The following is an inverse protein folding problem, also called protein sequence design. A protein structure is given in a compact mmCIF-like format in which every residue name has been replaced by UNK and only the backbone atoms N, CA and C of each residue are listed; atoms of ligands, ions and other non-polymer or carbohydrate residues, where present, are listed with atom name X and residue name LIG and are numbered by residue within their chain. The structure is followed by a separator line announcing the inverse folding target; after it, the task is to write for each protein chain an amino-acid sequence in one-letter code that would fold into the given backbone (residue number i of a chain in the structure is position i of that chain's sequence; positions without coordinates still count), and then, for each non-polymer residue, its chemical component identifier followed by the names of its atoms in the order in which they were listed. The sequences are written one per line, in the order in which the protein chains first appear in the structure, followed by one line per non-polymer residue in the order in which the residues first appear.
data_IF_037206384352
#
_entry.id   IF_037206384352
#
_cell.length_a   1.000
_cell.length_b   1.000
_cell.length_c   1.000
_cell.angle_alpha   90.00
_cell.angle_beta   90.00
_cell.angle_gamma   90.00
#
_symmetry.space_group_name_H-M   'P 1'
#
loop_
_entity.id
_entity.type
_entity.pdbx_description
1 polymer ?
#
# COMPACT_ATOMS: atom_id res chain seq x y z
N UNK A 1 -9.46 2.37 2.68
CA UNK A 1 -9.81 3.56 2.11
C UNK A 1 -8.14 3.91 1.40
N UNK A 2 -7.43 3.61 1.28
CA UNK A 2 -6.16 4.36 0.72
C UNK A 2 -6.47 3.98 -0.54
N UNK A 3 -7.01 2.51 -0.78
CA UNK A 3 -7.19 2.36 -2.55
C UNK A 3 -7.76 3.44 -3.82
N UNK A 4 -8.73 4.27 -3.14
CA UNK A 4 -9.30 4.91 -3.88
C UNK A 4 -8.48 6.32 -4.44
N UNK A 5 -8.36 6.69 -3.04
CA UNK A 5 -6.98 8.29 -3.34
C UNK A 5 -6.15 7.74 -4.75
N UNK A 6 -4.85 6.75 -4.61
CA UNK A 6 -4.08 6.54 -5.51
C UNK A 6 -4.84 6.51 -6.79
N UNK A 7 -6.40 5.71 -7.01
CA UNK A 7 -6.75 5.46 -8.50
C UNK A 7 -7.32 7.13 -9.33
N UNK A 8 -8.00 7.71 -7.80
CA UNK A 8 -8.44 9.32 -8.63
C UNK A 8 -6.49 9.97 -9.26
N UNK A 9 -6.14 10.12 -8.84
CA UNK A 9 -4.64 10.49 -9.16
C UNK A 9 -4.04 9.61 -10.12
N UNK A 10 -3.71 8.65 -10.04
CA UNK A 10 -3.24 8.01 -11.47
C UNK A 10 -4.25 7.30 -12.26
N UNK A 11 -5.15 8.46 -12.61
CA UNK A 11 -6.59 8.51 -13.44
C UNK A 11 -6.47 8.39 -15.04
N UNK A 12 -5.47 7.76 -15.23
CA UNK A 12 -5.81 6.98 -17.11
C UNK A 12 -7.02 5.37 -16.97
N UNK A 13 -8.12 6.12 -17.43
CA UNK A 13 -8.97 4.77 -17.90
C UNK A 13 -8.52 3.81 -18.18
N UNK A 14 -8.10 2.62 -17.75
CA UNK A 14 -7.52 1.38 -18.18
C UNK A 14 -6.19 0.95 -18.17
N UNK A 15 -5.53 1.52 -16.84
CA UNK A 15 -4.39 1.09 -16.73
C UNK A 15 -4.97 -0.01 -15.23
N UNK A 16 -3.50 -1.01 -15.48
CA UNK A 16 -3.70 -2.09 -14.29
C UNK A 16 -3.32 -1.18 -13.25
N UNK A 17 -3.38 -2.05 -12.37
CA UNK A 17 -3.03 -1.99 -10.54
C UNK A 17 -1.29 -1.69 -10.62
N UNK A 18 -0.48 -2.53 -11.12
CA UNK A 18 0.66 -2.66 -11.71
C UNK A 18 1.15 -1.50 -12.32
N UNK A 19 0.67 -0.90 -13.58
CA UNK A 19 1.14 0.44 -14.15
C UNK A 19 0.98 1.40 -13.14
N UNK A 20 -0.44 1.62 -11.99
CA UNK A 20 -0.44 2.30 -11.31
C UNK A 20 0.50 2.34 -10.25
N UNK A 21 1.29 1.48 -9.43
CA UNK A 21 2.68 1.39 -8.98
C UNK A 21 3.95 1.97 -9.63
N UNK A 22 3.82 1.25 -10.40
CA UNK A 22 5.06 1.28 -11.21
C UNK A 22 5.17 3.15 -11.51
N UNK A 23 4.51 4.28 -11.90
CA UNK A 23 3.99 5.05 -11.91
C UNK A 23 4.51 5.67 -10.55
N UNK A 24 4.12 5.29 -9.34
CA UNK A 24 4.37 6.17 -7.79
C UNK A 24 5.87 5.41 -7.87
N UNK A 25 6.15 4.59 -7.79
CA UNK A 25 8.06 4.11 -8.46
C UNK A 25 8.65 5.21 -8.93
N UNK A 26 8.16 5.23 -10.32
CA UNK A 26 8.88 6.02 -11.00
C UNK A 26 8.67 7.69 -10.59
N UNK A 27 7.90 7.89 -9.63
CA UNK A 27 7.94 9.34 -8.58
C UNK A 27 8.53 9.28 -7.73
N UNK A 28 9.08 8.37 -7.24
CA UNK A 28 10.03 8.30 -5.53
C UNK A 28 8.94 7.93 -4.67
N UNK A 29 7.67 7.66 -4.85
CA UNK A 29 6.65 7.65 -3.84
C UNK A 29 6.47 6.58 -3.14
N UNK A 30 7.34 5.19 -4.10
CA UNK A 30 7.19 3.96 -3.46
C UNK A 30 8.79 3.00 -3.73
N UNK A 31 9.59 2.94 -3.30
CA UNK A 31 10.60 2.37 -3.70
C UNK A 31 10.70 1.15 -4.25
N UNK A 32 9.79 0.36 -4.05
CA UNK A 32 9.48 -0.71 -5.14
C UNK A 32 7.89 -1.13 -5.57
N UNK A 33 7.03 -1.14 -6.20
CA UNK A 33 5.93 -1.63 -6.77
C UNK A 33 5.88 -3.61 -6.41
N UNK A 34 7.14 -4.10 -7.00
CA UNK A 34 7.24 -5.26 -6.25
C UNK A 34 7.35 -5.78 -4.87
N UNK A 35 7.58 -4.60 -3.95
CA UNK A 35 7.32 -4.82 -2.62
C UNK A 35 6.23 -4.49 -2.40
N UNK A 36 5.01 -4.29 -2.83
CA UNK A 36 3.48 -3.78 -2.37
C UNK A 36 2.85 -4.86 -2.83
N UNK A 37 3.47 -5.35 -4.12
CA UNK A 37 2.82 -6.86 -4.23
C UNK A 37 3.03 -8.20 -3.04
N UNK A 38 4.06 -8.03 -2.63
CA UNK A 38 4.52 -8.71 -1.41
C UNK A 38 3.39 -8.34 0.10
N UNK A 39 3.58 -7.46 -0.21
CA UNK A 39 2.73 -6.87 1.24
C UNK A 39 0.89 -7.39 1.10
N UNK A 40 0.72 -7.16 -0.39
CA UNK A 40 -0.83 -7.44 -0.62
C UNK A 40 -1.05 -8.96 -0.50
N UNK A 41 -0.35 -9.81 -0.84
CA UNK A 41 0.00 -10.82 -0.73
C UNK A 41 -0.06 -11.57 0.86
N UNK A 42 1.05 -10.53 1.48
CA UNK A 42 0.84 -10.83 2.99
C UNK A 42 -0.70 -10.83 3.49
N UNK A 43 -1.32 -9.49 3.14
CA UNK A 43 -2.38 -9.12 3.73
C UNK A 43 -3.67 -10.56 3.71
N UNK A 44 -3.73 -10.52 2.25
CA UNK A 44 -4.79 -11.85 1.60
C UNK A 44 -4.59 -13.07 2.37
N UNK A 45 -3.13 -13.78 2.74
CA UNK A 45 -2.72 -14.22 3.57
C UNK A 45 -3.28 -14.62 5.36
N UNK A 46 -3.23 -13.43 5.50
CA UNK A 46 -3.69 -12.78 6.99
C UNK A 46 -5.08 -12.83 7.15
N UNK A 47 -6.05 -12.54 6.44
CA UNK A 47 -7.49 -12.60 5.98
C UNK A 47 -7.97 -13.80 6.04
N UNK A 48 -7.36 -14.49 4.91
CA UNK A 48 -8.29 -15.72 4.00
C UNK A 48 -7.87 -16.82 3.97
N UNK A 49 -6.80 -17.23 4.67
CA UNK A 49 -6.72 -18.38 5.27
C UNK A 49 -6.38 -18.39 6.90
N UNK A 50 -7.67 -18.65 7.14
CA UNK A 50 -8.63 -19.63 7.99
C UNK A 50 -7.28 -20.96 8.69
N UNK A 51 -6.63 -20.13 9.43
CA UNK A 51 -5.34 -20.11 9.98
C UNK A 51 -5.53 -22.49 10.23
N UNK A 52 -5.24 -22.96 9.49
CA UNK A 52 -5.06 -24.69 9.66
C UNK A 52 -3.31 -24.96 10.17
N UNK A 53 -2.12 -23.72 10.22
CA UNK A 53 -1.38 -24.07 11.01
C UNK A 53 -0.68 -22.39 11.61
N UNK A 54 -1.04 -22.64 12.82
CA UNK A 54 -0.65 -21.77 13.88
C UNK A 54 0.92 -20.36 13.73
N UNK A 55 1.64 -21.95 13.38
CA UNK A 55 2.86 -21.39 12.78
C UNK A 55 3.09 -20.59 11.62
N UNK A 56 2.47 -21.13 10.92
CA UNK A 56 2.75 -19.93 9.58
C UNK A 56 1.87 -18.74 9.88
N UNK A 57 0.85 -18.61 10.42
CA UNK A 57 -0.18 -17.32 10.63
C UNK A 57 1.05 -16.25 11.73
N UNK A 58 1.83 -17.08 12.61
CA UNK A 58 2.42 -16.69 13.45
C UNK A 58 4.24 -15.49 12.72
N UNK A 59 4.34 -16.41 11.70
CA UNK A 59 5.32 -16.12 11.42
C UNK A 59 4.83 -15.07 9.87
N UNK A 60 3.56 -15.11 9.83
CA UNK A 60 3.30 -14.05 8.95
C UNK A 60 3.00 -12.98 9.26
N UNK A 61 2.48 -12.81 10.53
CA UNK A 61 2.40 -11.95 12.10
C UNK A 61 3.58 -11.26 11.72
N UNK A 62 4.61 -11.91 12.23
CA UNK A 62 5.91 -11.29 12.62
C UNK A 62 6.43 -10.58 11.19
N UNK A 63 6.44 -11.22 10.05
CA UNK A 63 6.41 -10.52 8.86
C UNK A 63 5.55 -9.29 8.60
N UNK A 64 4.77 -8.84 9.05
CA UNK A 64 3.92 -7.78 9.16
C UNK A 64 3.96 -6.80 9.77
N UNK A 65 4.29 -7.67 11.05
CA UNK A 65 5.45 -5.75 12.22
C UNK A 65 6.34 -5.81 11.45
N UNK A 66 7.23 -6.37 10.57
CA UNK A 66 8.33 -5.94 9.79
C UNK A 66 8.06 -4.62 8.72
N UNK A 67 7.20 -5.37 8.32
CA UNK A 67 6.94 -4.26 6.90
C UNK A 67 5.76 -3.08 7.33
N UNK A 68 5.32 -2.99 8.69
CA UNK A 68 4.35 -1.84 9.03
C UNK A 68 4.68 -0.47 8.79
N UNK A 69 6.07 -0.46 9.24
CA UNK A 69 6.76 0.82 9.75
C UNK A 69 7.28 1.37 8.06
N UNK A 70 7.27 0.42 7.03
CA UNK A 70 7.65 0.80 5.89
C UNK A 70 6.07 1.44 4.91
N UNK A 71 5.17 0.50 5.28
CA UNK A 71 3.67 1.09 5.05
C UNK A 71 3.83 2.45 5.65
N UNK A 72 3.61 2.93 7.15
CA UNK A 72 3.56 3.87 7.41
C UNK A 72 4.16 4.60 6.74
N UNK A 73 5.58 4.67 6.62
CA UNK A 73 6.10 5.64 6.07
C UNK A 73 5.44 6.44 4.34
N UNK A 74 5.69 4.94 3.92
CA UNK A 74 4.93 5.37 2.52
C UNK A 74 3.53 5.92 2.50
N UNK A 75 2.74 5.95 3.41
CA UNK A 75 1.65 6.40 3.48
C UNK A 75 1.86 8.37 4.00
N UNK A 76 2.89 8.28 5.23
CA UNK A 76 3.37 9.48 5.25
C UNK A 76 3.61 10.08 4.13
N UNK A 77 4.45 10.03 3.54
CA UNK A 77 5.60 9.97 1.99
C UNK A 77 4.40 10.80 1.37
N UNK A 78 3.35 9.94 0.41
CA UNK A 78 2.24 10.51 -0.19
C UNK A 78 1.42 11.40 0.23
N UNK A 79 1.14 11.46 2.14
CA UNK A 79 0.19 11.98 2.40
C UNK A 79 0.76 13.66 2.13
N UNK A 80 2.28 13.98 2.65
CA UNK A 80 2.91 15.10 2.40
C UNK A 80 3.07 15.52 1.35
N UNK A 81 2.89 14.07 0.07
CA UNK A 81 2.96 15.19 -1.60
C UNK A 81 1.72 15.57 -1.51
N UNK A 82 0.75 14.77 -1.21
CA UNK A 82 -0.91 15.53 -1.61
C UNK A 82 -0.96 16.68 -1.44
N UNK A 83 -0.35 16.90 0.14
CA UNK A 83 -0.14 18.53 0.87
C UNK A 83 0.49 19.81 0.05
N UNK A 84 1.56 18.95 -0.63
CA UNK A 84 2.11 19.80 -1.46
C UNK A 84 1.51 20.34 -2.92
N UNK A 85 0.39 19.18 -3.47
CA UNK A 85 -0.32 19.83 -4.40
C UNK A 85 -1.44 20.57 -4.32
N UNK A 86 -1.57 20.68 -2.99
CA UNK A 86 -2.74 22.08 -2.58
C UNK A 86 -3.72 21.32 -2.41
N UNK A 87 -4.11 19.63 -2.21
CA UNK A 87 -5.33 19.04 -1.63
C UNK A 87 -5.31 19.01 -0.70
N UNK A 88 -6.15 19.82 -0.19
CA UNK A 88 -6.32 19.30 1.34
C UNK A 88 -6.83 18.11 1.33
N UNK A 89 -6.27 17.46 2.05
CA UNK A 89 -7.53 15.93 2.83
C UNK A 89 -8.51 16.59 3.92
N UNK A 90 -9.71 16.36 3.64
CA UNK A 90 -10.46 16.31 4.73
C UNK A 90 -10.68 15.32 5.43
N UNK A 91 -9.53 14.74 6.72
CA UNK A 91 -9.83 13.82 7.58
C UNK A 91 -11.13 14.36 8.19
N UNK A 92 -12.06 13.78 8.25
CA UNK A 92 -13.26 13.21 8.86
C UNK A 92 -12.70 11.97 10.02
N UNK A 93 -12.74 12.11 11.16
CA UNK A 93 -13.20 11.21 12.58
C UNK A 93 -13.56 10.22 12.38
#
# INVERSE_FOLDING_TARGET
MIEHGLLELVGQKGQSLIDILNQIERMGLLDSAQTWLTWRNLRSRLIHEYVENPEEFASALNTANLYAGELIAVAEHIHTWLQTLGLKEGWVG
#
